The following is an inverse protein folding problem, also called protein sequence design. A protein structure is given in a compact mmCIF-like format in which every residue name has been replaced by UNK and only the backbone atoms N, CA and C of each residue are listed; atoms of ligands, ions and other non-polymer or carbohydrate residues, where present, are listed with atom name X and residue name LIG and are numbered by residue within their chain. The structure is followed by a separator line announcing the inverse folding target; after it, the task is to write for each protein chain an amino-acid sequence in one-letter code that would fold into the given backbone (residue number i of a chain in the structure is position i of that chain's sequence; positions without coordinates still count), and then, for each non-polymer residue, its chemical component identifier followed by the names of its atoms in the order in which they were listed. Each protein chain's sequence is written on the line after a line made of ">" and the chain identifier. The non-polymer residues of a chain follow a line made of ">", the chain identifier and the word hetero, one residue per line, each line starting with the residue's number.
data_IF_446292005623
#
_entry.id   IF_446292005623
#
_cell.length_a   1.000
_cell.length_b   1.000
_cell.length_c   1.000
_cell.angle_alpha   90.00
_cell.angle_beta   90.00
_cell.angle_gamma   90.00
#
_symmetry.space_group_name_H-M   'P 1'
#
loop_
_entity.id
_entity.type
_entity.pdbx_description
1 polymer ?
#
# COMPACT_ATOMS: atom_id res chain seq x y z
N UNK A 1 40.48 -32.75 -13.28
CA UNK A 1 40.62 -31.29 -12.59
C UNK A 1 39.25 -30.36 -12.92
N UNK A 2 38.74 -30.60 -11.72
CA UNK A 2 37.59 -30.42 -11.16
C UNK A 2 37.68 -28.24 -11.67
N UNK A 3 36.96 -27.49 -12.53
CA UNK A 3 36.78 -26.27 -12.55
C UNK A 3 35.28 -25.58 -11.87
N UNK A 4 35.68 -25.09 -10.50
CA UNK A 4 34.76 -24.64 -9.54
C UNK A 4 35.06 -23.47 -9.15
N UNK A 5 34.01 -22.07 -9.48
CA UNK A 5 34.17 -21.23 -8.68
C UNK A 5 33.09 -19.99 -9.49
N UNK A 6 32.15 -20.67 -8.76
CA UNK A 6 30.48 -19.64 -8.69
C UNK A 6 31.04 -18.58 -7.64
N UNK A 7 30.88 -17.05 -8.59
CA UNK A 7 31.48 -16.22 -7.93
C UNK A 7 29.70 -15.56 -7.29
N UNK A 8 29.22 -14.90 -6.85
CA UNK A 8 27.37 -14.68 -6.73
C UNK A 8 27.94 -13.23 -7.48
N UNK A 9 26.74 -12.80 -8.13
CA UNK A 9 26.75 -11.32 -8.63
C UNK A 9 26.72 -10.39 -7.18
N UNK A 10 27.89 -9.77 -8.18
CA UNK A 10 28.13 -8.25 -6.89
C UNK A 10 27.18 -7.44 -6.96
N UNK A 11 26.59 -7.18 -5.77
CA UNK A 11 25.83 -6.53 -5.45
C UNK A 11 26.24 -5.35 -5.09
N UNK A 12 26.71 -4.55 -5.55
CA UNK A 12 27.16 -3.17 -5.54
C UNK A 12 25.95 -2.06 -6.30
N UNK A 13 24.61 -1.93 -5.18
CA UNK A 13 24.33 -0.83 -5.30
C UNK A 13 24.95 0.36 -4.79
N UNK A 14 25.19 1.61 -5.48
CA UNK A 14 25.60 2.47 -5.63
C UNK A 14 24.81 3.24 -5.00
N UNK A 15 24.94 3.57 -3.84
CA UNK A 15 24.34 4.79 -2.62
C UNK A 15 23.67 6.09 -3.19
N UNK A 16 22.29 5.96 -3.44
CA UNK A 16 21.70 7.24 -3.58
C UNK A 16 22.12 8.29 -2.25
N UNK A 17 23.17 9.22 -3.12
CA UNK A 17 24.33 10.62 -2.15
C UNK A 17 23.86 11.80 -2.39
N UNK A 18 23.46 12.62 -2.16
CA UNK A 18 23.61 13.99 -2.16
C UNK A 18 23.24 14.59 -3.65
N UNK A 19 23.12 14.68 -4.45
CA UNK A 19 22.88 14.63 -6.05
C UNK A 19 21.76 15.19 -7.01
N UNK A 20 20.72 14.81 -5.58
CA UNK A 20 18.89 14.30 -6.20
C UNK A 20 18.35 15.75 -5.60
N UNK A 21 19.07 17.30 -5.14
CA UNK A 21 18.46 18.41 -5.04
C UNK A 21 18.77 19.24 -6.44
N UNK A 22 18.05 20.04 -6.76
CA UNK A 22 17.99 21.17 -7.90
C UNK A 22 17.55 22.66 -7.12
N UNK A 23 17.79 23.31 -7.50
CA UNK A 23 17.51 24.92 -7.54
C UNK A 23 16.71 25.50 -8.89
N UNK A 24 15.44 26.01 -9.13
CA UNK A 24 15.03 26.09 -10.11
C UNK A 24 14.40 27.79 -9.20
N UNK A 25 15.17 29.00 -10.28
CA UNK A 25 14.66 30.40 -9.48
C UNK A 25 13.35 30.49 -10.92
N UNK A 26 12.32 31.18 -9.82
CA UNK A 26 11.17 31.60 -10.22
C UNK A 26 11.05 33.43 -10.45
N UNK A 27 10.35 33.93 -11.12
CA UNK A 27 10.49 34.88 -11.38
C UNK A 27 9.34 35.68 -11.09
N UNK A 28 8.75 36.37 -9.92
CA UNK A 28 7.44 36.28 -9.38
C UNK A 28 7.08 37.79 -9.71
N UNK A 29 6.24 37.64 -11.08
CA UNK A 29 5.81 38.67 -11.50
C UNK A 29 5.18 39.56 -11.29
N UNK A 30 4.24 39.72 -10.13
CA UNK A 30 3.71 40.51 -9.90
C UNK A 30 4.60 41.59 -8.93
N UNK A 31 5.74 41.25 -8.77
CA UNK A 31 6.55 41.80 -7.80
C UNK A 31 8.21 42.42 -7.93
N UNK A 32 8.41 41.33 -9.71
CA UNK A 32 10.22 41.22 -9.88
C UNK A 32 10.89 40.75 -9.59
N UNK A 33 10.23 40.19 -8.42
CA UNK A 33 11.59 39.39 -7.38
C UNK A 33 11.67 37.80 -7.99
N UNK A 34 13.23 37.81 -7.63
CA UNK A 34 13.66 36.29 -7.72
C UNK A 34 13.19 35.44 -6.50
N UNK A 35 11.89 34.40 -6.96
CA UNK A 35 12.32 33.09 -5.44
C UNK A 35 12.95 31.91 -6.25
N UNK A 36 14.32 31.81 -5.29
CA UNK A 36 14.73 30.70 -5.39
C UNK A 36 13.92 29.24 -4.56
N UNK A 37 13.87 28.15 -5.42
CA UNK A 37 12.87 26.95 -4.68
C UNK A 37 14.08 26.00 -4.82
N UNK A 38 14.11 25.17 -3.60
CA UNK A 38 14.58 23.64 -3.66
C UNK A 38 13.56 22.71 -4.58
N UNK A 39 13.98 22.09 -5.70
CA UNK A 39 13.09 21.03 -6.13
C UNK A 39 13.93 19.53 -6.01
N UNK A 40 12.95 18.66 -5.97
CA UNK A 40 13.71 17.44 -5.43
C UNK A 40 13.95 16.73 -7.28
N UNK A 41 15.44 16.32 -7.84
CA UNK A 41 15.40 15.52 -8.86
C UNK A 41 15.30 14.54 -8.76
N UNK A 42 14.66 13.62 -9.53
CA UNK A 42 14.86 11.91 -10.13
C UNK A 42 16.29 11.75 -9.57
N UNK A 43 16.39 10.19 -8.93
CA UNK A 43 18.28 10.16 -8.60
C UNK A 43 18.35 9.34 -10.16
N UNK A 44 19.43 9.03 -10.28
CA UNK A 44 20.19 8.52 -11.72
C UNK A 44 19.31 6.87 -12.19
N UNK A 45 18.92 7.46 -13.64
CA UNK A 45 17.88 6.43 -14.14
C UNK A 45 16.88 6.46 -13.93
N UNK A 46 16.23 7.69 -12.73
CA UNK A 46 14.85 7.81 -12.26
C UNK A 46 13.85 8.46 -13.31
N UNK A 47 13.13 8.51 -13.84
CA UNK A 47 12.03 9.94 -13.99
C UNK A 47 11.22 10.09 -13.15
N UNK A 48 10.65 10.16 -12.13
CA UNK A 48 10.28 10.44 -10.92
C UNK A 48 10.64 10.43 -9.53
N UNK A 49 9.59 11.30 -8.96
CA UNK A 49 10.36 11.32 -7.08
C UNK A 49 9.38 11.14 -6.49
N UNK A 50 9.15 11.14 -5.11
CA UNK A 50 7.70 10.44 -4.40
C UNK A 50 8.09 11.92 -3.80
N UNK A 51 6.45 12.40 -3.92
CA UNK A 51 6.35 13.45 -3.73
C UNK A 51 4.93 13.74 -2.26
N UNK A 52 3.81 12.46 -1.78
CA UNK A 52 4.14 12.10 -0.79
C UNK A 52 3.78 10.73 -0.43
N UNK A 53 3.71 10.55 0.71
CA UNK A 53 3.31 8.90 1.69
C UNK A 53 2.77 8.94 2.53
N UNK A 54 1.98 7.91 2.27
CA UNK A 54 1.24 7.57 3.76
C UNK A 54 1.10 6.14 3.86
N UNK A 55 1.08 6.05 5.29
CA UNK A 55 1.71 4.50 5.64
C UNK A 55 1.61 4.34 7.10
N UNK A 56 0.77 3.05 7.34
CA UNK A 56 0.33 2.28 8.50
C UNK A 56 1.05 1.49 9.49
N UNK A 57 1.40 1.39 10.60
CA UNK A 57 2.10 0.14 11.47
C UNK A 57 1.34 -0.40 12.55
N UNK A 58 1.41 -1.30 12.84
CA UNK A 58 0.80 -1.74 14.45
C UNK A 58 1.42 -1.19 14.78
N UNK A 59 0.68 -1.01 16.47
CA UNK A 59 1.38 0.02 17.68
C UNK A 59 2.22 -1.16 17.94
N UNK A 60 2.28 -2.40 17.99
CA UNK A 60 2.96 -3.26 18.28
C UNK A 60 5.06 -3.02 18.07
N UNK A 61 4.59 -2.37 16.63
CA UNK A 61 5.83 -2.61 15.87
C UNK A 61 7.02 -1.17 16.87
N UNK A 62 6.30 -0.64 17.83
CA UNK A 62 6.87 0.84 18.61
C UNK A 62 7.83 -0.41 19.94
N UNK A 63 6.40 -1.37 20.63
CA UNK A 63 7.18 -2.28 21.33
C UNK A 63 8.55 -3.52 21.20
N UNK A 64 8.62 -3.22 19.65
CA UNK A 64 9.35 -4.28 18.56
C UNK A 64 10.80 -3.58 18.84
N UNK A 65 10.50 -2.06 18.59
CA UNK A 65 11.91 -1.28 18.06
C UNK A 65 12.03 -0.41 19.80
N UNK A 66 11.45 -0.16 20.65
CA UNK A 66 12.05 0.33 21.85
C UNK A 66 12.73 -1.24 22.56
N UNK A 67 12.46 -2.16 22.20
CA UNK A 67 12.51 -4.00 22.81
C UNK A 67 12.13 -3.85 24.60
N UNK A 68 11.17 -3.35 24.64
CA UNK A 68 10.54 -2.90 25.65
C UNK A 68 8.78 -3.05 25.93
N UNK A 69 7.96 -2.93 26.44
CA UNK A 69 6.20 -3.02 26.25
C UNK A 69 6.53 -1.63 26.93
N UNK A 70 5.87 -0.67 25.61
CA UNK A 70 5.39 1.04 26.07
C UNK A 70 3.66 1.05 26.79
N UNK A 71 3.96 1.26 28.13
CA UNK A 71 2.66 1.14 28.40
C UNK A 71 1.47 2.87 28.38
N UNK A 72 2.53 3.46 27.78
CA UNK A 72 1.64 4.42 27.68
C UNK A 72 1.56 4.94 26.07
N UNK A 73 0.45 6.00 25.21
CA UNK A 73 0.60 6.57 24.04
C UNK A 73 1.97 7.77 23.85
N UNK A 74 2.18 8.60 25.22
CA UNK A 74 3.06 9.48 24.82
C UNK A 74 4.89 8.46 24.20
N UNK A 75 4.53 7.66 25.78
CA UNK A 75 5.78 6.25 24.91
C UNK A 75 5.81 5.65 23.42
N UNK A 76 5.11 5.32 23.47
CA UNK A 76 4.54 4.94 21.92
C UNK A 76 4.86 6.26 21.02
N UNK A 77 4.70 7.20 21.12
CA UNK A 77 4.95 8.58 20.09
C UNK A 77 6.48 8.86 20.19
N UNK A 78 7.35 8.92 21.74
CA UNK A 78 8.68 9.24 21.96
C UNK A 78 9.26 8.34 20.79
N UNK A 79 9.49 6.61 20.63
CA UNK A 79 9.69 5.52 19.99
C UNK A 79 9.57 5.72 18.85
N UNK A 80 8.39 5.94 18.32
CA UNK A 80 8.13 6.23 16.50
C UNK A 80 8.89 8.10 16.75
N UNK A 81 8.72 8.73 17.31
CA UNK A 81 9.87 9.56 17.30
C UNK A 81 11.46 9.69 16.47
N UNK A 82 11.52 8.84 17.52
CA UNK A 82 12.96 8.52 17.36
C UNK A 82 13.13 7.55 15.92
N UNK A 83 12.33 6.77 15.45
CA UNK A 83 12.68 6.21 14.77
C UNK A 83 12.28 6.47 13.26
N UNK A 84 11.68 7.71 13.10
CA UNK A 84 11.04 8.49 11.94
C UNK A 84 12.31 9.65 11.84
N UNK A 85 13.02 9.61 13.07
CA UNK A 85 14.21 10.86 12.94
C UNK A 85 15.45 9.89 12.51
N UNK A 86 15.40 8.65 12.55
CA UNK A 86 16.85 7.66 12.03
C UNK A 86 16.25 7.82 10.41
N UNK A 87 15.19 7.64 10.33
CA UNK A 87 14.47 7.43 8.96
C UNK A 87 14.55 8.87 7.62
N UNK A 88 14.27 9.47 8.42
CA UNK A 88 13.53 11.26 7.75
C UNK A 88 14.77 11.92 8.35
N UNK A 89 15.51 12.47 8.93
CA UNK A 89 16.27 13.11 9.87
C UNK A 89 16.00 13.96 10.30
N UNK A 90 14.23 13.77 11.14
CA UNK A 90 13.41 14.71 11.63
C UNK A 90 12.50 13.16 12.51
N UNK A 91 12.44 14.03 13.69
CA UNK A 91 10.91 13.69 14.47
C UNK A 91 9.56 13.92 15.01
N UNK A 92 9.00 13.61 15.22
CA UNK A 92 7.74 14.40 16.35
C UNK A 92 7.76 15.70 16.71
N UNK A 93 7.16 16.89 16.98
CA UNK A 93 8.01 18.25 17.32
C UNK A 93 6.89 18.28 18.19
N UNK A 94 5.48 18.05 17.53
CA UNK A 94 4.35 18.91 18.35
C UNK A 94 2.86 18.11 18.55
N UNK A 95 2.53 18.15 19.65
CA UNK A 95 1.32 18.01 19.67
C UNK A 95 0.16 18.67 19.01
N UNK A 96 -1.08 18.04 17.88
CA UNK A 96 -2.26 19.16 17.64
C UNK A 96 -3.21 18.91 18.71
N UNK A 97 -4.11 20.31 18.49
CA UNK A 97 -5.39 19.95 19.19
C UNK A 97 -6.39 19.34 19.45
N UNK A 98 -6.72 18.45 17.67
CA UNK A 98 -7.40 18.03 17.16
C UNK A 98 -6.63 16.43 16.40
N UNK A 99 -7.72 15.23 16.44
CA UNK A 99 -7.18 13.98 15.83
C UNK A 99 -7.67 14.54 14.44
N UNK A 100 -6.47 13.88 13.33
CA UNK A 100 -7.16 13.60 12.28
C UNK A 100 -7.37 12.24 11.57
N UNK A 101 -7.59 11.95 10.02
CA UNK A 101 -7.75 10.85 9.44
C UNK A 101 -8.47 9.90 10.44
N UNK A 102 -9.54 10.29 11.24
CA UNK A 102 -10.64 9.26 12.24
C UNK A 102 -9.66 8.59 13.25
N UNK A 103 -7.87 9.08 13.03
CA UNK A 103 -7.50 8.75 15.04
C UNK A 103 -8.25 10.03 16.06
N UNK A 104 -8.11 9.41 17.00
CA UNK A 104 -8.03 9.87 18.50
C UNK A 104 -7.51 11.50 18.35
N UNK A 105 -5.74 11.14 18.46
CA UNK A 105 -4.76 12.33 18.06
C UNK A 105 -4.07 12.37 17.11
N UNK A 106 -3.63 13.59 17.00
CA UNK A 106 -2.69 14.10 15.78
C UNK A 106 -1.53 14.67 16.51
N UNK A 107 0.07 14.93 15.41
CA UNK A 107 0.97 15.82 16.13
C UNK A 107 1.77 15.96 14.67
N UNK A 108 2.58 16.56 15.20
CA UNK A 108 3.45 17.44 13.63
C UNK A 108 4.75 16.43 13.41
N UNK A 109 5.04 16.20 12.30
CA UNK A 109 6.19 15.66 11.98
C UNK A 109 6.79 16.90 11.57
N UNK A 110 8.49 16.97 12.24
CA UNK A 110 9.44 17.82 11.66
C UNK A 110 8.72 19.28 12.00
N UNK A 111 9.02 20.45 10.68
CA UNK A 111 8.32 21.76 10.53
C UNK A 111 7.43 21.80 9.23
N UNK A 112 5.97 21.35 9.59
CA UNK A 112 4.95 21.02 8.94
C UNK A 112 5.51 19.86 7.55
N UNK A 113 6.16 19.19 7.84
CA UNK A 113 6.63 18.47 7.20
C UNK A 113 6.17 17.01 6.61
N UNK A 114 4.96 16.95 8.15
CA UNK A 114 4.38 15.59 8.13
C UNK A 114 3.51 15.55 9.44
N UNK A 115 2.74 14.50 9.26
CA UNK A 115 1.69 14.24 10.51
C UNK A 115 1.78 12.59 11.08
N UNK A 116 1.85 12.33 12.27
CA UNK A 116 1.22 11.73 13.03
C UNK A 116 0.17 11.03 13.70
N UNK A 117 -0.39 10.23 13.47
CA UNK A 117 -2.05 10.10 13.94
C UNK A 117 -1.58 8.40 14.96
N UNK A 118 -2.19 8.52 15.83
CA UNK A 118 -2.29 7.47 16.88
C UNK A 118 -3.95 8.13 17.68
N UNK A 119 -4.37 6.31 18.40
CA UNK A 119 -5.30 6.35 18.60
C UNK A 119 -6.70 5.74 18.16
N UNK A 120 -7.57 4.87 18.39
CA UNK A 120 -8.23 4.05 17.70
C UNK A 120 -7.52 3.22 16.36
N UNK A 121 -8.85 3.00 15.54
CA UNK A 121 -8.50 2.37 14.15
C UNK A 121 -7.57 1.31 14.45
N UNK A 122 -7.88 0.68 15.24
CA UNK A 122 -7.51 -1.32 15.30
C UNK A 122 -5.86 -1.26 15.74
N UNK A 123 -5.36 -0.16 16.82
CA UNK A 123 -3.98 -0.52 17.13
C UNK A 123 -2.89 0.42 16.55
N UNK A 124 -3.27 0.96 15.12
CA UNK A 124 -2.38 1.59 14.24
C UNK A 124 -2.04 3.07 14.38
N UNK A 125 -0.84 3.17 13.80
CA UNK A 125 -0.45 4.83 13.54
C UNK A 125 -0.24 4.49 12.20
N UNK A 126 -0.87 5.95 12.09
CA UNK A 126 -0.57 6.76 10.25
C UNK A 126 0.54 7.66 10.77
N UNK A 127 1.95 7.30 9.71
CA UNK A 127 2.52 8.26 9.47
C UNK A 127 1.97 8.76 8.18
N UNK A 128 2.58 10.22 7.99
CA UNK A 128 2.11 10.68 6.75
C UNK A 128 3.25 12.33 6.16
N UNK A 129 4.08 11.82 5.36
CA UNK A 129 5.17 12.80 5.02
C UNK A 129 4.61 13.56 3.61
N UNK A 130 4.32 14.61 3.72
CA UNK A 130 3.78 15.49 2.57
C UNK A 130 5.48 16.29 1.53
N UNK A 131 4.93 16.77 0.54
CA UNK A 131 6.02 17.34 -0.32
C UNK A 131 7.09 17.72 0.21
N UNK A 132 6.83 18.80 0.99
CA UNK A 132 7.19 19.72 1.99
C UNK A 132 8.55 18.54 3.08
N UNK A 133 7.89 17.43 3.42
CA UNK A 133 8.79 16.75 3.91
C UNK A 133 9.74 15.58 2.93
N UNK A 134 8.81 15.02 1.91
CA UNK A 134 9.89 14.26 0.85
C UNK A 134 11.20 15.18 0.31
N UNK A 135 10.97 16.79 0.65
CA UNK A 135 12.09 17.78 0.44
C UNK A 135 13.29 17.83 1.14
N UNK A 136 12.68 17.83 2.19
CA UNK A 136 13.62 17.78 3.49
C UNK A 136 14.43 16.66 4.49
N UNK A 137 13.31 15.64 4.04
CA UNK A 137 14.38 14.20 4.02
C UNK A 137 15.48 14.30 4.26
N UNK A 138 16.38 13.45 4.63
CA UNK A 138 18.06 13.29 4.68
C UNK A 138 17.74 12.33 3.37
N UNK A 139 18.83 12.39 2.50
CA UNK A 139 19.43 11.79 1.26
C UNK A 139 18.97 9.85 1.92
N UNK A 140 18.44 9.01 0.69
CA UNK A 140 18.00 7.69 1.03
C UNK A 140 16.92 6.77 1.79
N UNK A 141 16.15 8.13 2.20
CA UNK A 141 15.11 8.17 3.26
C UNK A 141 14.26 6.80 2.80
N UNK A 142 13.92 6.69 1.41
CA UNK A 142 12.94 6.00 1.02
C UNK A 142 13.36 4.27 1.08
N UNK A 143 15.07 4.48 0.92
CA UNK A 143 15.59 2.91 1.57
C UNK A 143 15.47 2.68 2.79
N UNK A 144 15.79 3.71 3.56
CA UNK A 144 15.25 3.48 5.18
C UNK A 144 13.73 2.87 5.69
N UNK A 145 13.03 3.67 4.73
CA UNK A 145 11.83 3.22 4.91
C UNK A 145 11.27 1.99 4.56
N UNK A 146 11.45 1.93 3.12
CA UNK A 146 11.68 0.71 2.47
C UNK A 146 12.20 -1.05 3.63
N UNK A 147 13.22 -0.54 4.21
CA UNK A 147 13.94 -1.88 5.36
C UNK A 147 12.94 -1.59 6.53
N UNK A 148 12.85 -0.47 6.87
CA UNK A 148 11.89 -0.23 8.17
C UNK A 148 10.70 -1.06 7.79
N UNK A 149 9.89 -0.74 6.89
CA UNK A 149 8.63 -1.42 6.68
C UNK A 149 8.97 -2.93 6.59
N UNK A 150 9.71 -3.30 5.84
CA UNK A 150 9.89 -4.96 5.62
C UNK A 150 10.55 -5.72 6.56
N UNK A 151 11.23 -4.99 7.63
CA UNK A 151 12.07 -5.88 8.55
C UNK A 151 11.62 -5.54 9.66
N UNK A 152 11.28 -4.14 9.72
CA UNK A 152 11.16 -3.89 11.32
C UNK A 152 9.65 -3.72 11.61
N UNK A 153 8.77 -3.18 11.02
CA UNK A 153 7.15 -3.01 11.09
C UNK A 153 6.11 -3.80 11.41
N UNK A 154 5.49 -4.30 11.92
CA UNK A 154 4.15 -4.92 11.61
C UNK A 154 3.08 -4.23 11.13
N UNK A 155 2.76 -5.43 10.50
CA UNK A 155 1.58 -5.22 9.33
C UNK A 155 1.82 -3.97 8.73
N UNK A 156 2.57 -3.87 8.23
CA UNK A 156 2.78 -2.49 7.46
C UNK A 156 1.36 -2.08 6.20
N UNK A 157 0.81 -1.10 6.03
CA UNK A 157 0.71 -1.00 4.63
C UNK A 157 0.74 0.59 4.39
N UNK A 158 1.02 0.74 2.97
CA UNK A 158 0.95 2.12 2.39
C UNK A 158 -0.36 2.24 2.05
N UNK A 159 -0.81 3.33 2.47
CA UNK A 159 -2.24 3.98 2.41
C UNK A 159 -2.79 4.96 1.05
N UNK A 160 -1.52 5.67 0.82
CA UNK A 160 -1.47 6.43 -0.23
C UNK A 160 0.22 6.94 -0.70
N UNK A 161 0.20 7.03 -2.14
CA UNK A 161 1.69 7.31 -2.22
C UNK A 161 1.75 8.31 -3.66
N UNK A 162 2.39 9.57 -4.08
CA UNK A 162 2.28 10.39 -5.02
C UNK A 162 3.77 10.60 -5.80
N UNK A 163 3.39 9.88 -6.67
CA UNK A 163 4.96 9.75 -7.95
C UNK A 163 4.48 11.51 -8.77
N UNK A 164 5.68 12.13 -8.76
CA UNK A 164 6.02 13.24 -9.54
C UNK A 164 7.27 13.51 -10.41
N UNK A 165 6.34 13.79 -11.54
CA UNK A 165 7.49 13.62 -12.95
C UNK A 165 7.39 15.51 -12.93
N UNK A 166 8.31 16.20 -13.14
CA UNK A 166 8.48 17.60 -13.35
C UNK A 166 9.42 17.54 -14.68
N UNK A 167 8.55 18.56 -15.48
CA UNK A 167 9.03 19.43 -16.79
C UNK A 167 9.61 20.60 -16.95
N UNK A 168 10.45 20.93 -16.21
CA UNK A 168 10.86 22.30 -15.58
C UNK A 168 10.84 23.82 -16.58
N UNK A 169 11.39 22.74 -18.02
CA UNK A 169 11.55 23.87 -19.33
C UNK A 169 10.35 23.65 -20.35
N UNK A 170 9.47 22.99 -19.99
CA UNK A 170 8.11 22.79 -20.79
C UNK A 170 8.11 22.34 -22.17
N UNK A 171 9.50 21.39 -22.48
CA UNK A 171 10.11 20.92 -23.41
C UNK A 171 9.01 20.04 -24.29
N UNK A 172 8.00 19.24 -23.34
CA UNK A 172 7.46 17.74 -23.50
C UNK A 172 6.26 17.82 -22.98
N UNK A 173 5.94 18.36 -21.92
CA UNK A 173 5.22 18.07 -21.31
C UNK A 173 4.30 19.77 -20.71
N UNK A 174 2.79 19.29 -20.90
CA UNK A 174 1.90 20.16 -20.63
C UNK A 174 0.70 20.08 -20.48
N UNK A 175 -0.42 20.64 -19.62
CA UNK A 175 -1.95 20.41 -19.72
C UNK A 175 -2.66 20.66 -20.72
N UNK A 176 -1.91 20.98 -22.09
CA UNK A 176 -2.67 21.00 -23.14
C UNK A 176 -2.10 19.47 -24.26
N UNK A 177 -1.51 19.21 -23.52
CA UNK A 177 -0.57 17.89 -24.42
C UNK A 177 -1.16 16.38 -23.21
N UNK A 178 -1.35 17.00 -22.23
CA UNK A 178 -2.15 15.51 -21.70
C UNK A 178 -3.74 15.40 -21.98
N UNK A 179 -4.07 16.45 -22.57
CA UNK A 179 -5.88 16.94 -23.18
C UNK A 179 -5.17 15.82 -24.13
N UNK A 180 -4.61 15.98 -25.05
CA UNK A 180 -4.69 15.56 -26.43
C UNK A 180 -4.19 14.38 -26.29
N UNK A 181 -3.52 14.03 -25.61
CA UNK A 181 -3.39 12.40 -24.81
C UNK A 181 -4.52 11.74 -24.33
N UNK A 182 -5.82 12.38 -23.96
CA UNK A 182 -7.11 11.81 -23.12
C UNK A 182 -7.75 11.69 -24.33
N UNK A 183 -7.85 12.80 -25.58
CA UNK A 183 -8.79 12.84 -26.60
C UNK A 183 -8.08 11.21 -27.00
N UNK A 184 -6.51 10.87 -27.53
CA UNK A 184 -5.79 10.02 -28.40
C UNK A 184 -6.26 8.87 -27.66
N UNK A 185 -6.79 8.39 -26.34
CA UNK A 185 -6.94 7.25 -25.43
C UNK A 185 -5.44 7.00 -24.55
N UNK A 186 -5.21 7.83 -24.91
CA UNK A 186 -3.30 7.21 -24.17
C UNK A 186 -3.33 6.90 -22.68
N UNK A 187 -4.50 7.01 -21.96
CA UNK A 187 -4.46 7.02 -20.26
C UNK A 187 -5.70 5.54 -20.32
N UNK A 188 -5.98 4.81 -21.51
CA UNK A 188 -7.15 3.31 -21.28
C UNK A 188 -5.91 2.42 -21.38
N UNK A 189 -5.95 1.62 -20.70
CA UNK A 189 -5.15 0.25 -21.24
C UNK A 189 -5.69 -0.46 -22.45
N UNK A 190 -7.00 -0.78 -22.65
CA UNK A 190 -7.88 -1.67 -23.07
C UNK A 190 -8.74 -0.48 -23.97
N UNK A 191 -8.24 -0.97 -25.10
CA UNK A 191 -9.08 -0.11 -26.53
C UNK A 191 -10.28 -0.25 -26.14
N UNK A 192 -11.09 0.69 -26.19
CA UNK A 192 -12.86 0.64 -26.15
C UNK A 192 -13.38 0.48 -24.84
N UNK A 193 -12.54 0.62 -23.77
CA UNK A 193 -12.84 0.81 -22.55
C UNK A 193 -13.52 1.94 -22.31
N UNK A 194 -14.29 2.32 -21.11
CA UNK A 194 -14.84 3.55 -20.49
C UNK A 194 -13.11 4.15 -20.17
N UNK A 195 -13.37 5.60 -20.79
CA UNK A 195 -11.83 6.58 -20.62
C UNK A 195 -12.25 7.05 -19.27
N UNK A 196 -11.17 7.03 -18.36
CA UNK A 196 -11.06 8.06 -17.04
C UNK A 196 -11.79 9.67 -17.31
N UNK A 197 -12.28 9.70 -15.95
CA UNK A 197 -13.11 10.97 -16.44
C UNK A 197 -11.84 12.27 -16.52
N UNK A 198 -12.32 13.46 -17.18
CA UNK A 198 -11.43 14.36 -17.21
C UNK A 198 -11.98 15.49 -16.63
N UNK A 199 -11.29 16.68 -15.63
CA UNK A 199 -11.64 18.11 -14.99
C UNK A 199 -10.64 19.06 -15.52
N UNK A 200 -11.02 20.02 -16.04
CA UNK A 200 -10.01 21.07 -15.98
C UNK A 200 -10.45 22.25 -14.89
N UNK A 201 -9.82 22.51 -14.87
CA UNK A 201 -9.79 22.92 -13.28
C UNK A 201 -8.74 24.46 -13.34
N UNK A 202 -9.35 25.95 -12.93
CA UNK A 202 -8.35 27.22 -13.40
C UNK A 202 -9.12 27.94 -14.54
N UNK A 203 -8.51 29.01 -15.04
CA UNK A 203 -9.05 29.45 -15.92
C UNK A 203 -8.28 29.05 -17.22
N UNK A 204 -8.87 28.26 -17.72
CA UNK A 204 -8.65 27.67 -18.78
C UNK A 204 -9.07 28.54 -20.35
N UNK A 205 -10.28 29.47 -20.39
CA UNK A 205 -10.52 29.92 -21.00
C UNK A 205 -9.96 31.60 -21.56
N UNK A 206 -9.61 32.06 -20.73
CA UNK A 206 -8.93 33.27 -19.91
C UNK A 206 -7.94 32.82 -19.19
N UNK A 207 -6.79 32.41 -19.61
CA UNK A 207 -5.54 32.09 -18.36
C UNK A 207 -5.07 33.48 -17.91
N UNK A 208 -5.16 33.78 -16.54
CA UNK A 208 -4.52 34.91 -15.99
C UNK A 208 -3.46 34.86 -14.92
N UNK A 209 -2.55 33.69 -15.41
CA UNK A 209 -1.08 33.40 -14.84
C UNK A 209 -1.66 33.00 -13.67
N UNK A 210 -2.70 32.22 -13.05
CA UNK A 210 -2.05 31.66 -12.15
C UNK A 210 -2.28 30.10 -11.86
N UNK A 211 -1.75 29.67 -13.62
CA UNK A 211 -2.12 28.03 -13.55
C UNK A 211 -3.54 26.99 -14.31
N UNK A 212 -2.95 26.37 -15.22
CA UNK A 212 -4.43 25.65 -15.18
C UNK A 212 -3.80 24.10 -14.76
N UNK A 213 -4.69 23.38 -14.44
CA UNK A 213 -4.64 22.04 -14.05
C UNK A 213 -5.89 20.93 -14.78
N UNK A 214 -5.61 19.99 -15.78
CA UNK A 214 -5.98 19.06 -16.46
C UNK A 214 -5.68 17.84 -14.99
N UNK A 215 -7.12 17.06 -14.72
CA UNK A 215 -7.10 15.91 -13.47
C UNK A 215 -7.47 14.87 -14.26
N UNK A 216 -7.07 13.67 -14.75
CA UNK A 216 -7.44 11.99 -15.02
C UNK A 216 -7.56 10.87 -13.50
N UNK A 217 -9.06 10.91 -13.90
CA UNK A 217 -9.59 10.26 -12.57
C UNK A 217 -10.38 10.94 -11.89
N UNK A 218 -10.95 10.00 -11.22
CA UNK A 218 -11.63 10.35 -9.88
C UNK A 218 -10.58 10.60 -8.37
N UNK A 219 -10.84 11.55 -7.79
CA UNK A 219 -9.87 11.70 -6.53
C UNK A 219 -10.43 10.49 -5.18
N UNK A 220 -11.25 9.69 -5.38
CA UNK A 220 -11.85 8.69 -4.65
C UNK A 220 -11.54 7.40 -5.03
N UNK A 221 -10.81 7.21 -6.09
CA UNK A 221 -10.25 6.13 -6.78
C UNK A 221 -9.61 5.72 -6.22
N UNK A 222 -8.35 4.71 -7.01
CA UNK A 222 -7.13 3.94 -6.33
C UNK A 222 -6.24 4.60 -6.82
N UNK A 223 -6.27 5.37 -8.43
CA UNK A 223 -5.17 6.14 -8.90
C UNK A 223 -5.93 7.73 -9.64
N UNK A 224 -5.46 8.59 -9.23
CA UNK A 224 -5.76 10.01 -9.69
C UNK A 224 -4.49 10.71 -10.09
N UNK A 225 -4.58 11.71 -11.68
CA UNK A 225 -3.33 11.70 -12.09
C UNK A 225 -4.04 13.75 -11.93
N UNK A 226 -2.85 14.09 -11.99
CA UNK A 226 -2.77 15.57 -12.22
C UNK A 226 -1.71 16.33 -13.21
N UNK A 227 -1.77 17.12 -14.10
CA UNK A 227 -0.87 17.84 -14.94
C UNK A 227 -1.42 19.26 -14.42
N UNK A 228 -0.29 20.04 -13.80
CA UNK A 228 -0.79 21.38 -13.84
C UNK A 228 0.79 22.29 -14.11
N UNK A 229 0.07 23.68 -14.12
CA UNK A 229 1.14 24.51 -14.31
C UNK A 229 2.19 25.10 -12.93
N UNK A 230 3.10 24.38 -12.82
CA UNK A 230 3.91 24.24 -11.29
C UNK A 230 4.45 25.66 -11.19
N UNK A 231 5.43 26.21 -11.61
CA UNK A 231 5.99 27.18 -11.81
C UNK A 231 4.48 28.26 -11.72
N UNK A 232 4.07 28.69 -12.25
CA UNK A 232 2.87 29.40 -12.36
C UNK A 232 1.84 29.00 -10.85
N UNK A 233 1.77 28.22 -9.98
CA UNK A 233 1.19 27.87 -9.13
C UNK A 233 2.41 28.91 -7.92
N UNK A 234 3.57 28.33 -7.88
CA UNK A 234 4.43 29.25 -7.45
C UNK A 234 4.77 30.88 -7.43
N UNK A 235 4.19 31.19 -8.28
CA UNK A 235 4.29 32.89 -8.25
C UNK A 235 4.69 33.36 -9.64
N UNK A 236 5.04 32.55 -10.90
CA UNK A 236 5.85 32.80 -11.75
C UNK A 236 4.70 32.55 -13.10
N UNK A 237 3.88 33.42 -13.52
CA UNK A 237 3.20 33.43 -14.55
C UNK A 237 3.77 33.11 -16.01
N UNK A 238 5.09 33.41 -15.90
CA UNK A 238 5.49 33.33 -17.43
C UNK A 238 6.27 32.02 -17.21
N UNK A 239 6.62 31.29 -16.31
CA UNK A 239 6.94 29.53 -16.07
C UNK A 239 6.86 29.17 -17.21
N UNK A 240 7.22 27.59 -17.86
CA UNK A 240 6.90 26.76 -18.33
C UNK A 240 6.84 25.55 -17.40
N UNK A 241 7.70 25.26 -16.27
CA UNK A 241 7.52 24.10 -15.23
C UNK A 241 5.78 23.70 -15.45
N UNK A 242 6.20 22.57 -15.90
CA UNK A 242 4.42 21.78 -15.58
C UNK A 242 4.96 20.29 -14.86
N UNK A 243 4.10 19.97 -14.02
CA UNK A 243 4.28 18.60 -13.07
C UNK A 243 2.83 17.63 -13.40
N UNK A 244 3.33 16.49 -13.81
CA UNK A 244 2.44 15.41 -13.69
C UNK A 244 2.54 14.36 -12.31
N UNK A 245 1.76 14.21 -11.57
CA UNK A 245 1.51 13.70 -10.05
C UNK A 245 0.73 12.78 -10.73
N UNK A 246 0.98 11.55 -10.00
CA UNK A 246 0.00 10.22 -9.98
C UNK A 246 -0.09 10.13 -8.53
N UNK A 247 -1.39 10.61 -7.86
CA UNK A 247 -1.68 10.09 -6.38
C UNK A 247 -2.27 8.58 -6.74
N UNK A 248 -1.18 7.44 -6.11
CA UNK A 248 -2.01 6.65 -5.80
C UNK A 248 -2.66 5.94 -4.53
N UNK A 249 -3.56 4.90 -4.49
CA UNK A 249 -4.60 4.83 -2.85
C UNK A 249 -4.47 3.36 -2.90
N UNK A 250 -5.14 2.57 -1.76
CA UNK A 250 -5.35 1.42 -1.33
C UNK A 250 -6.56 1.35 -1.55
N UNK A 251 -7.31 2.12 -1.49
CA UNK A 251 -8.85 1.68 -1.61
C UNK A 251 -9.07 0.26 -2.68
N UNK A 252 -8.83 0.63 -4.23
CA UNK A 252 -8.95 -1.19 -4.93
C UNK A 252 -7.62 -1.85 -5.41
N UNK A 253 -6.22 -1.32 -4.51
CA UNK A 253 -5.13 -1.52 -5.31
C UNK A 253 -4.49 -2.01 -3.31
N UNK A 254 -3.25 -2.54 -3.59
CA UNK A 254 -2.18 -2.80 -2.78
C UNK A 254 -1.03 -2.22 -3.41
N UNK A 255 -0.75 -0.84 -2.69
CA UNK A 255 0.78 -0.15 -3.01
C UNK A 255 1.42 -1.26 -2.35
N UNK A 256 2.08 -1.62 -3.22
CA UNK A 256 3.72 -2.65 -2.82
C UNK A 256 4.67 -1.44 -2.41
N UNK A 257 5.56 -2.03 -1.86
CA UNK A 257 6.18 -1.44 -0.93
C UNK A 257 7.62 -1.23 -1.55
N UNK A 258 8.16 -1.84 -3.01
CA UNK A 258 9.16 -1.75 -3.80
C UNK A 258 8.78 -0.16 -4.37
N UNK A 259 7.67 0.21 -4.71
CA UNK A 259 7.39 1.50 -5.33
C UNK A 259 8.77 2.43 -4.17
N UNK A 260 8.73 2.10 -3.49
CA UNK A 260 9.60 3.04 -2.53
C UNK A 260 11.22 3.27 -3.21
N UNK A 261 11.10 1.66 -3.98
CA UNK A 261 12.93 1.49 -4.35
C UNK A 261 13.16 2.40 -5.66
N UNK A 262 11.98 1.46 -6.49
CA UNK A 262 11.49 1.99 -7.79
C UNK A 262 10.36 2.94 -8.13
N UNK A 263 10.07 4.08 -8.07
CA UNK A 263 9.02 4.69 -8.10
C UNK A 263 8.49 4.63 -9.71
N UNK A 264 9.71 4.96 -10.58
CA UNK A 264 9.95 5.08 -11.71
C UNK A 264 8.91 4.01 -13.12
N UNK A 265 8.74 2.83 -12.16
CA UNK A 265 8.27 1.54 -12.90
C UNK A 265 6.69 1.54 -12.76
N UNK A 266 6.26 2.58 -11.38
CA UNK A 266 5.30 3.11 -10.99
C UNK A 266 4.48 3.49 -11.77
N UNK A 267 4.91 4.64 -11.95
CA UNK A 267 4.66 5.78 -12.61
C UNK A 267 4.57 5.43 -14.15
N UNK A 268 5.46 4.79 -14.44
CA UNK A 268 5.07 4.02 -16.19
C UNK A 268 4.17 3.40 -16.27
N UNK A 269 3.79 2.61 -15.44
CA UNK A 269 2.81 1.85 -15.47
C UNK A 269 1.21 2.17 -14.93
N UNK A 270 1.00 3.57 -14.66
CA UNK A 270 0.13 4.09 -14.39
C UNK A 270 -1.22 4.44 -15.44
N UNK A 271 -0.14 4.87 -16.79
CA UNK A 271 -1.05 5.34 -18.09
C UNK A 271 0.03 4.68 -19.18
N UNK A 272 -0.61 3.89 -20.09
CA UNK A 272 0.21 3.95 -21.55
C UNK A 272 1.48 5.22 -21.99
N UNK A 273 0.68 6.41 -22.11
CA UNK A 273 1.27 7.52 -22.41
C UNK A 273 2.31 8.00 -21.92
N UNK A 274 2.48 7.76 -20.66
CA UNK A 274 3.74 7.72 -19.43
C UNK A 274 4.92 7.12 -20.14
N UNK A 275 5.15 5.83 -21.13
CA UNK A 275 6.15 5.73 -21.52
C UNK A 275 6.77 6.53 -22.19
N UNK A 276 6.37 7.22 -22.85
CA UNK A 276 7.20 8.51 -23.50
C UNK A 276 8.38 9.07 -22.55
N UNK A 277 8.09 9.69 -21.33
CA UNK A 277 8.73 10.59 -20.46
C UNK A 277 9.89 9.84 -19.70
N UNK A 278 9.95 8.35 -19.97
CA UNK A 278 11.15 7.60 -19.26
C UNK A 278 11.60 6.28 -19.86
N UNK A 279 12.94 6.28 -20.41
CA UNK A 279 13.79 5.43 -20.87
C UNK A 279 14.22 3.80 -20.12
N UNK A 280 13.49 3.62 -19.18
CA UNK A 280 13.51 2.56 -18.18
C UNK A 280 12.91 1.32 -18.96
N UNK A 281 13.50 0.09 -18.73
CA UNK A 281 12.82 -1.08 -19.27
C UNK A 281 11.71 -2.03 -18.85
N UNK A 282 11.03 -1.52 -17.73
CA UNK A 282 10.24 -2.60 -17.50
C UNK A 282 8.81 -1.89 -16.40
N UNK A 283 7.77 -1.47 -17.32
CA UNK A 283 6.39 -0.77 -16.24
C UNK A 283 5.82 -2.05 -15.21
N UNK A 284 5.57 -1.23 -14.15
CA UNK A 284 5.38 -1.99 -12.75
C UNK A 284 3.87 -1.48 -12.19
N UNK A 285 2.87 -2.17 -11.77
CA UNK A 285 1.60 -1.57 -11.50
C UNK A 285 1.26 -2.41 -10.71
N UNK A 286 0.33 -1.08 -9.58
CA UNK A 286 -0.02 -1.81 -8.56
C UNK A 286 -0.94 -2.88 -8.66
N UNK A 287 -0.56 -3.91 -7.68
CA UNK A 287 -1.74 -4.91 -7.32
C UNK A 287 -3.30 -4.51 -7.51
N UNK A 288 -4.15 -5.27 -7.67
CA UNK A 288 -5.69 -4.53 -7.68
C UNK A 288 -6.02 -6.04 -6.27
N UNK A 289 -6.75 -5.27 -4.89
CA UNK A 289 -7.35 -6.06 -4.34
C UNK A 289 -8.30 -6.97 -4.92
N UNK A 290 -8.42 -7.99 -4.70
CA UNK A 290 -9.09 -9.20 -4.74
C UNK A 290 -9.86 -9.37 -3.84
N UNK A 291 -11.30 -8.73 -4.56
CA UNK A 291 -12.68 -8.57 -3.63
C UNK A 291 -12.93 -10.23 -2.93
N UNK A 292 -12.62 -10.54 -1.92
CA UNK A 292 -12.69 -11.50 -0.75
C UNK A 292 -13.95 -12.33 -1.62
N UNK A 293 -14.02 -13.29 -1.97
CA UNK A 293 -15.11 -13.58 -3.48
C UNK A 293 -16.42 -14.16 -2.15
N UNK A 294 -15.92 -14.43 -0.95
CA UNK A 294 -16.95 -15.41 -0.24
C UNK A 294 -17.13 -14.39 1.38
N UNK A 295 -18.10 -14.36 2.13
CA UNK A 295 -18.13 -13.70 3.31
C UNK A 295 -18.46 -15.05 4.42
N UNK A 296 -18.11 -15.57 5.55
CA UNK A 296 -18.19 -16.55 6.23
C UNK A 296 -19.64 -16.80 7.28
N UNK A 297 -19.99 -17.85 7.42
CA UNK A 297 -21.47 -17.87 8.41
C UNK A 297 -21.15 -16.46 9.76
N UNK A 298 -19.85 -16.59 10.18
CA UNK A 298 -19.39 -15.54 11.60
C UNK A 298 -19.55 -14.28 10.94
N UNK A 299 -19.01 -14.15 9.75
CA UNK A 299 -19.03 -12.43 9.34
C UNK A 299 -20.68 -12.19 8.84
N UNK A 300 -21.72 -12.96 8.72
CA UNK A 300 -23.16 -12.37 8.73
C UNK A 300 -23.01 -12.33 9.82
N UNK A 301 -23.04 -13.21 11.14
CA UNK A 301 -23.92 -12.94 12.22
C UNK A 301 -23.17 -11.28 13.01
N UNK A 302 -22.03 -11.20 12.82
CA UNK A 302 -21.25 -10.16 13.46
C UNK A 302 -22.04 -9.00 12.48
N UNK A 303 -22.13 -9.13 10.93
CA UNK A 303 -22.85 -8.12 10.78
C UNK A 303 -24.29 -7.79 10.84
N UNK A 304 -25.00 -8.71 10.69
CA UNK A 304 -26.40 -8.33 11.40
C UNK A 304 -26.53 -8.12 12.73
N UNK A 305 -25.77 -8.27 13.69
CA UNK A 305 -25.90 -7.87 14.82
C UNK A 305 -25.37 -6.68 15.15
N UNK A 306 -24.48 -6.17 14.15
CA UNK A 306 -24.15 -5.02 14.29
C UNK A 306 -25.17 -4.10 13.25
N UNK A 307 -25.23 -4.34 12.52
CA UNK A 307 -26.26 -3.50 11.78
C UNK A 307 -27.32 -3.04 11.87
N UNK A 308 -28.13 -4.49 12.38
CA UNK A 308 -30.01 -4.29 12.05
C UNK A 308 -29.90 -4.95 13.88
N UNK A 309 -29.33 -5.37 14.90
CA UNK A 309 -29.24 -5.92 16.40
C UNK A 309 -30.19 -5.29 16.82
N UNK A 310 -29.97 -3.86 17.05
CA UNK A 310 -31.06 -2.98 17.62
C UNK A 310 -32.24 -2.55 17.11
N UNK A 311 -32.79 -2.89 15.73
CA UNK A 311 -33.90 -2.98 14.91
C UNK A 311 -34.27 -4.23 15.69
N UNK A 312 -33.98 -5.58 15.39
CA UNK A 312 -34.43 -7.03 15.47
C UNK A 312 -34.88 -6.64 17.16
N UNK A 313 -34.08 -5.93 18.06
CA UNK A 313 -34.03 -5.96 19.43
C UNK A 313 -35.68 -5.51 19.89
N UNK A 314 -35.93 -3.89 18.84
CA UNK A 314 -37.62 -3.25 19.34
C UNK A 314 -38.40 -4.16 18.72
N UNK A 315 -38.57 -5.19 17.23
CA UNK A 315 -39.40 -6.31 16.83
C UNK A 315 -40.11 -7.24 17.57
N UNK A 316 -38.68 -8.12 18.23
CA UNK A 316 -38.90 -8.77 19.34
C UNK A 316 -39.58 -8.44 20.30
N UNK A 317 -39.54 -7.11 20.61
CA UNK A 317 -40.28 -6.63 21.62
C UNK A 317 -41.52 -6.18 21.69
N UNK A 318 -42.02 -5.84 20.58
CA UNK A 318 -42.97 -5.58 19.73
C UNK A 318 -44.24 -6.66 19.12
N UNK A 319 -43.82 -7.52 18.84
CA UNK A 319 -44.49 -8.99 17.97
C UNK A 319 -43.74 -9.94 18.62
N UNK A 320 -43.06 -10.36 19.61
CA UNK A 320 -42.59 -11.60 20.37
C UNK A 320 -42.30 -12.18 18.85
N UNK A 321 -40.98 -13.22 19.02
CA UNK A 321 -40.24 -13.90 18.29
C UNK A 321 -40.12 -14.26 16.78
N UNK A 322 -41.09 -15.25 16.86
CA UNK A 322 -41.69 -16.07 15.81
C UNK A 322 -42.05 -14.86 14.66
N UNK A 323 -43.13 -14.08 15.59
CA UNK A 323 -43.66 -13.00 14.52
C UNK A 323 -42.43 -11.99 13.59
N UNK A 324 -41.50 -11.45 14.54
CA UNK A 324 -40.33 -10.64 14.43
C UNK A 324 -39.67 -11.06 13.12
N UNK A 325 -39.15 -12.70 13.62
CA UNK A 325 -38.75 -13.18 12.67
C UNK A 325 -39.19 -13.50 11.06
N UNK A 326 -40.76 -13.62 10.74
CA UNK A 326 -41.15 -13.85 9.89
C UNK A 326 -41.59 -12.95 8.78
N UNK A 327 -41.29 -11.54 9.48
CA UNK A 327 -41.75 -10.04 9.11
C UNK A 327 -40.47 -9.78 8.42
N UNK A 328 -39.80 -9.97 9.07
CA UNK A 328 -37.84 -9.80 8.34
C UNK A 328 -37.17 -10.38 7.60
N UNK A 329 -37.47 -11.73 7.70
CA UNK A 329 -37.01 -12.81 6.51
C UNK A 329 -37.84 -12.61 5.39
N UNK A 330 -36.91 -12.78 4.28
CA UNK A 330 -37.08 -13.30 2.75
C UNK A 330 -38.29 -14.20 2.56
N UNK A 331 -39.44 -13.85 2.02
CA UNK A 331 -40.15 -14.48 1.42
C UNK A 331 -39.58 -15.56 0.62
N UNK A 332 -39.08 -15.24 -0.22
CA UNK A 332 -37.82 -15.97 -1.46
C UNK A 332 -36.81 -17.05 -0.62
N UNK A 333 -37.35 -18.25 -0.72
CA UNK A 333 -36.60 -19.20 0.08
C UNK A 333 -35.49 -19.46 -0.58
N UNK A 334 -34.61 -19.00 -2.35
CA UNK A 334 -33.65 -19.16 -2.32
C UNK A 334 -32.68 -17.61 -2.42
N UNK A 335 -33.57 -16.55 -1.81
CA UNK A 335 -32.71 -14.94 -1.74
C UNK A 335 -31.62 -15.35 -0.41
N UNK A 336 -30.52 -16.32 -0.88
CA UNK A 336 -29.46 -16.36 -0.15
C UNK A 336 -28.64 -15.26 -0.16
N UNK A 337 -27.78 -14.35 0.38
CA UNK A 337 -26.70 -13.14 -0.01
C UNK A 337 -25.64 -14.28 -0.75
N UNK A 338 -25.74 -13.45 -1.92
CA UNK A 338 -24.80 -13.75 -3.27
C UNK A 338 -23.21 -14.44 -3.01
N UNK A 339 -22.32 -13.95 -1.96
CA UNK A 339 -21.54 -14.03 -1.06
C UNK A 339 -21.43 -14.91 0.53
N UNK A 340 -22.61 -15.60 0.35
CA UNK A 340 -22.47 -16.26 1.75
C UNK A 340 -22.00 -18.02 1.70
N UNK A 341 -21.17 -18.38 1.34
CA UNK A 341 -21.29 -20.10 1.64
C UNK A 341 -22.05 -20.53 2.84
N UNK A 342 -22.83 -21.36 2.70
CA UNK A 342 -23.14 -21.98 4.24
C UNK A 342 -21.43 -22.64 4.09
N UNK A 343 -20.55 -23.11 4.96
CA UNK A 343 -20.03 -24.06 5.57
C UNK A 343 -21.45 -25.60 6.03
N UNK A 344 -21.74 -26.06 5.26
CA UNK A 344 -22.12 -27.33 5.50
C UNK A 344 -21.19 -28.03 6.31
N UNK A 345 -21.22 -27.30 7.97
CA UNK A 345 -20.57 -28.72 9.00
C UNK A 345 -21.59 -29.17 9.03
N UNK A 346 -23.01 -29.34 8.30
CA UNK A 346 -24.02 -30.61 8.69
C UNK A 346 -24.22 -31.22 7.46
N UNK A 347 -23.83 -30.84 6.64
CA UNK A 347 -23.80 -32.51 5.20
C UNK A 347 -22.72 -33.16 5.34
N UNK A 348 -23.03 -34.15 5.95
CA UNK A 348 -21.81 -35.73 5.84
C UNK A 348 -21.36 -35.25 4.84
N UNK A 349 -19.88 -34.61 4.82
CA UNK A 349 -19.13 -35.26 3.48
C UNK A 349 -19.21 -36.51 3.20
N UNK A 350 -19.57 -37.27 2.03
CA UNK A 350 -19.68 -38.70 1.81
C UNK A 350 -18.28 -38.93 1.29
N UNK A 351 -17.60 -38.44 1.46
CA UNK A 351 -16.14 -38.81 1.47
C UNK A 351 -15.38 -38.99 2.95
N UNK A 352 -14.94 -39.97 3.26
CA UNK A 352 -13.72 -39.98 3.84
C UNK A 352 -12.56 -39.21 4.04
N UNK A 353 -12.05 -39.02 4.85
CA UNK A 353 -10.62 -38.65 4.78
C UNK A 353 -10.10 -39.90 4.58
N UNK A 354 -8.59 -39.49 3.59
CA UNK A 354 -8.08 -40.43 2.97
C UNK A 354 -7.25 -41.71 3.55
N UNK A 355 -6.98 -41.18 4.85
CA UNK A 355 -6.34 -42.30 6.61
C UNK A 355 -7.48 -43.10 6.62
N UNK A 356 -8.97 -42.84 6.33
CA UNK A 356 -10.37 -43.35 7.12
C UNK A 356 -10.78 -44.20 5.55
N UNK A 357 -10.38 -44.47 4.60
CA UNK A 357 -11.00 -45.47 3.85
C UNK A 357 -10.26 -46.62 3.64
N UNK A 358 -10.79 -47.86 3.84
CA UNK A 358 -10.32 -48.97 3.59
C UNK A 358 -9.16 -49.47 2.24
N UNK A 359 -7.78 -49.64 2.80
CA UNK A 359 -6.89 -49.70 1.55
C UNK A 359 -7.45 -50.88 0.77
N UNK A 360 -8.09 -50.13 -0.40
CA UNK A 360 -8.67 -50.85 -1.20
C UNK A 360 -8.51 -50.32 -2.82
N UNK A 361 -8.02 -48.93 -2.66
CA UNK A 361 -8.21 -48.19 -4.05
C UNK A 361 -6.74 -47.82 -3.99
N UNK A 362 -5.78 -48.05 -3.88
CA UNK A 362 -4.16 -48.24 -3.81
C UNK A 362 -3.37 -49.05 -4.08
N UNK A 363 -3.65 -49.66 -5.32
CA UNK A 363 -3.07 -50.86 -5.64
C UNK A 363 -1.33 -50.89 -5.78
N UNK A 364 -0.93 -50.66 -4.59
CA UNK A 364 0.89 -50.79 -4.98
C UNK A 364 1.44 -50.74 -3.46
N UNK A 365 1.06 -50.57 -2.14
CA UNK A 365 1.46 -50.86 -0.73
C UNK A 365 1.07 -52.17 -0.47
N UNK A 366 1.42 -53.43 -1.10
CA UNK A 366 1.87 -54.30 0.14
C UNK A 366 3.06 -54.67 0.67
N UNK A 367 3.10 -54.10 1.83
CA UNK A 367 4.03 -54.69 2.43
C UNK A 367 3.90 -56.40 2.16
N UNK A 368 5.38 -57.35 1.92
CA UNK A 368 5.27 -58.48 1.75
C UNK A 368 5.26 -58.87 0.61
N UNK A 369 6.07 -58.40 -0.26
CA UNK A 369 6.05 -59.62 -1.84
C UNK A 369 7.81 -58.99 -1.53
N UNK A 370 8.72 -59.95 -1.95
CA UNK A 370 10.39 -59.69 -2.02
C UNK A 370 10.47 -59.33 -3.08
N UNK A 371 11.57 -57.92 -3.36
CA UNK A 371 11.95 -57.34 -4.09
C UNK A 371 13.55 -57.28 -3.74
N UNK A 372 14.19 -57.55 -4.52
CA UNK A 372 15.77 -57.52 -4.53
C UNK A 372 16.07 -56.17 -4.51
N UNK A 373 16.68 -56.02 -3.15
CA UNK A 373 17.40 -54.85 -3.09
C UNK A 373 18.80 -54.79 -3.99
N UNK A 374 18.99 -53.77 -4.87
CA UNK A 374 19.96 -53.02 -5.53
C UNK A 374 21.31 -53.41 -4.45
N UNK A 375 22.33 -53.93 -4.82
CA UNK A 375 23.38 -53.93 -4.12
C UNK A 375 24.28 -52.86 -3.32
N UNK A 376 24.13 -51.64 -4.08
CA UNK A 376 24.52 -50.09 -3.61
C UNK A 376 23.73 -49.24 -2.50
N UNK A 377 22.52 -49.74 -2.08
CA UNK A 377 22.45 -48.93 -1.22
C UNK A 377 22.20 -49.71 0.08
N UNK A 378 23.46 -49.81 1.35
CA UNK A 378 23.70 -50.13 2.65
C UNK A 378 23.53 -48.82 3.31
N UNK A 379 23.27 -48.75 4.57
CA UNK A 379 23.61 -47.82 5.59
C UNK A 379 23.23 -45.75 4.99
N UNK A 380 22.22 -45.83 6.33
CA UNK A 380 22.66 -45.85 7.58
C UNK A 380 21.76 -45.71 8.23
N UNK A 381 21.10 -47.27 9.09
CA UNK A 381 19.93 -46.92 10.16
C UNK A 381 20.84 -46.15 11.33
N UNK A 382 20.29 -45.13 11.78
CA UNK A 382 19.99 -45.17 13.45
C UNK A 382 19.32 -43.72 13.47
N UNK A 383 17.86 -43.21 14.16
CA UNK A 383 17.36 -42.45 14.71
C UNK A 383 17.23 -42.85 15.93
N UNK A 384 17.49 -43.05 17.41
CA UNK A 384 16.73 -43.37 18.60
C UNK A 384 15.53 -42.60 18.96
N UNK A 385 14.40 -42.68 18.91
CA UNK A 385 13.27 -42.39 20.08
C UNK A 385 13.27 -42.53 21.00
N UNK A 386 13.69 -41.26 21.60
CA UNK A 386 13.39 -41.12 23.35
C UNK A 386 11.63 -40.99 23.41
N UNK A 387 11.14 -41.57 23.44
CA UNK A 387 9.84 -41.72 23.99
C UNK A 387 10.13 -41.44 25.50
N UNK A 388 9.45 -40.42 26.14
CA UNK A 388 8.77 -40.25 28.17
C UNK A 388 7.40 -40.10 27.94
N UNK A 389 6.60 -41.29 28.43
CA UNK A 389 5.53 -41.43 29.20
C UNK A 389 5.60 -42.55 29.70
N UNK A 390 5.54 -42.26 31.26
CA UNK A 390 5.79 -43.63 32.18
C UNK A 390 5.70 -42.92 33.59
N UNK A 391 4.15 -43.05 34.17
CA UNK A 391 3.98 -42.70 35.77
C UNK A 391 4.21 -44.39 36.14
N UNK A 392 4.96 -44.27 36.94
CA UNK A 392 4.88 -44.94 37.71
C UNK A 392 6.42 -45.07 38.63
N UNK A 393 5.94 -44.94 39.96
CA UNK A 393 7.52 -44.83 41.34
C UNK A 393 7.99 -45.55 41.44
N UNK A 394 8.66 -45.58 42.77
CA UNK A 394 9.43 -46.57 43.28
C UNK A 394 11.12 -45.96 43.76
N UNK A 395 11.51 -45.57 44.64
CA UNK A 395 12.47 -45.51 45.38
C UNK A 395 12.85 -44.26 46.16
#
# INVERSE_FOLDING_TARGET
>A
MAENSDSPPDDRWISVCEEDLGEVELVLTDSGKVKTMLVRRPAANQGCVIDWVNFTVLEDTWFKTAREHLISDDQIIIEASRQLEKIFGFGITAKREKGMNFYRESWVLGDEMGFVCFGGQRSTMLITLTGLGCINAVAGWEKRLYDFLTTTAIRPSISRIDLAHDDLNGEYLSVDWAETQWLSGGFSFRQGGRPPEIQRVGNWHRPSGKGRTLTVGQRKSSKYCRFYEKGKKEGDKASLWCRCEVEFKNTNSIIELDVLLNPTAYFKGAYPCFSEFVANDTPARMRIKERAAQITVDDCIEITKRQFGKYIRVLRGLFGDQEALDLITNHDEHAWPKRLKPHASCEKTERAPVHVEPHEHFPGLREDAGLSIPSFIQFIKTVPSFGLNGENGFA
#
